data_IF_726638715223
#
_entry.id   IF_726638715223
#
_cell.length_a   1.000
_cell.length_b   1.000
_cell.length_c   1.000
_cell.angle_alpha   90.00
_cell.angle_beta   90.00
_cell.angle_gamma   90.00
#
_symmetry.space_group_name_H-M   'P 1'
#
loop_
_entity.id
_entity.type
_entity.pdbx_description
1 polymer ?
#
# COMPACT_ATOMS: atom_id res chain seq x y z
N UNK A 1 -5.01 15.99 3.09
CA UNK A 1 -4.83 15.08 1.23
C UNK A 1 -4.58 16.57 0.30
N UNK A 2 -4.05 15.87 -1.01
CA UNK A 2 -3.49 16.78 -1.93
C UNK A 2 -4.10 16.81 -2.89
N UNK A 3 -4.15 18.09 -3.50
CA UNK A 3 -4.31 18.74 -4.69
C UNK A 3 -4.75 18.03 -6.01
N UNK A 4 -5.61 17.60 -6.49
CA UNK A 4 -5.92 17.08 -7.80
C UNK A 4 -5.23 16.69 -8.77
N UNK A 5 -4.14 18.12 -8.91
CA UNK A 5 -3.54 18.46 -9.79
C UNK A 5 -2.24 17.24 -10.58
N UNK A 6 -2.04 16.95 -8.81
CA UNK A 6 -0.98 15.92 -8.94
C UNK A 6 -0.62 14.89 -9.43
N UNK A 7 -2.06 14.00 -8.92
CA UNK A 7 -2.53 12.80 -9.62
C UNK A 7 -2.43 13.17 -11.49
N UNK A 8 -2.52 13.98 -12.08
CA UNK A 8 -2.84 13.90 -13.46
C UNK A 8 -1.34 13.93 -13.89
N UNK A 9 -0.45 14.49 -13.15
CA UNK A 9 1.01 14.80 -13.88
C UNK A 9 1.74 13.18 -13.90
N UNK A 10 1.03 12.32 -13.03
CA UNK A 10 2.03 11.08 -12.94
C UNK A 10 2.31 10.88 -11.37
N UNK A 11 3.04 9.82 -11.39
CA UNK A 11 4.16 9.24 -10.11
C UNK A 11 5.49 9.94 -10.07
N UNK A 12 5.94 10.10 -11.79
CA UNK A 12 7.57 10.12 -11.73
C UNK A 12 7.50 11.62 -11.17
N UNK A 13 7.22 12.59 -11.68
CA UNK A 13 6.93 14.11 -11.77
C UNK A 13 6.70 13.93 -9.67
N UNK A 14 5.82 13.34 -9.28
CA UNK A 14 5.19 13.35 -8.07
C UNK A 14 6.88 12.98 -6.94
N UNK A 15 7.46 11.98 -7.55
CA UNK A 15 8.75 11.67 -7.29
C UNK A 15 10.00 12.81 -6.95
N UNK A 16 9.58 13.82 -7.76
CA UNK A 16 10.93 14.51 -8.11
C UNK A 16 12.04 13.91 -8.30
N UNK A 17 12.27 12.72 -9.34
CA UNK A 17 13.60 12.74 -10.21
C UNK A 17 13.04 12.79 -11.60
N UNK A 18 13.88 12.88 -12.46
CA UNK A 18 14.03 12.75 -13.96
C UNK A 18 13.09 11.52 -14.27
N UNK A 19 13.09 11.13 -15.72
CA UNK A 19 12.39 10.02 -15.88
C UNK A 19 13.44 9.35 -16.82
N UNK A 20 14.31 9.86 -17.28
CA UNK A 20 16.19 9.35 -17.26
C UNK A 20 16.63 8.50 -15.90
N UNK A 21 16.76 9.26 -14.94
CA UNK A 21 17.02 8.67 -13.75
C UNK A 21 16.66 7.58 -12.96
N UNK A 22 15.02 7.90 -13.62
CA UNK A 22 14.13 6.55 -13.32
C UNK A 22 14.16 5.83 -13.44
N UNK A 23 14.18 5.53 -15.13
CA UNK A 23 14.64 4.56 -15.64
C UNK A 23 15.82 3.76 -15.65
N UNK A 24 16.69 4.30 -15.57
CA UNK A 24 18.30 3.58 -15.27
C UNK A 24 18.42 2.92 -13.80
N UNK A 25 17.36 3.77 -13.02
CA UNK A 25 16.73 2.69 -11.53
C UNK A 25 15.98 1.53 -11.75
N UNK A 26 14.67 1.54 -12.88
CA UNK A 26 14.45 0.54 -12.94
C UNK A 26 14.35 -0.56 -13.77
N UNK A 27 15.63 0.06 -14.31
CA UNK A 27 16.53 -1.09 -15.33
C UNK A 27 17.61 -2.09 -14.85
N UNK A 28 17.87 -1.48 -13.10
CA UNK A 28 18.83 -2.31 -12.49
C UNK A 28 18.02 -3.34 -11.72
N UNK A 29 16.42 -2.87 -11.30
CA UNK A 29 15.83 -4.11 -10.29
C UNK A 29 15.90 -4.48 -9.31
N UNK A 30 16.20 -5.22 -8.42
CA UNK A 30 16.61 -5.52 -6.92
C UNK A 30 17.69 -5.05 -6.82
N UNK A 31 18.39 -5.01 -7.21
CA UNK A 31 19.78 -3.83 -7.10
C UNK A 31 19.62 -2.32 -6.77
N UNK A 32 19.06 -1.99 -7.44
CA UNK A 32 18.34 -0.25 -7.73
C UNK A 32 17.55 -0.28 -5.94
N UNK A 33 16.84 -0.96 -5.46
CA UNK A 33 15.98 -1.14 -4.30
C UNK A 33 16.59 -1.16 -3.66
N UNK A 34 17.44 -2.31 -3.26
CA UNK A 34 18.90 -2.30 -2.50
C UNK A 34 19.36 -1.25 -2.25
N UNK A 35 20.34 -0.37 -2.95
CA UNK A 35 20.75 0.45 -2.98
C UNK A 35 20.08 1.62 -2.05
N UNK A 36 18.89 1.92 -2.84
CA UNK A 36 18.06 3.11 -2.04
C UNK A 36 17.80 2.85 -0.55
N UNK A 37 17.55 1.57 -0.35
CA UNK A 37 17.59 1.40 1.40
C UNK A 37 18.90 1.17 2.09
N UNK A 38 19.91 0.89 1.48
CA UNK A 38 21.73 0.81 2.12
C UNK A 38 21.40 2.55 2.44
N UNK A 39 20.98 3.53 1.53
CA UNK A 39 21.29 5.05 1.40
C UNK A 39 20.91 5.30 2.53
N UNK A 40 19.56 5.16 2.21
CA UNK A 40 18.49 6.02 2.78
C UNK A 40 17.33 5.33 3.75
N UNK A 41 17.57 4.17 4.17
CA UNK A 41 16.56 3.22 5.10
C UNK A 41 17.31 3.38 6.34
N UNK A 42 16.03 3.15 7.63
CA UNK A 42 16.39 3.15 8.87
C UNK A 42 17.32 1.47 9.04
N UNK A 43 17.44 1.39 10.14
CA UNK A 43 17.38 0.10 11.03
C UNK A 43 16.51 -1.22 10.64
N UNK A 44 15.39 -0.57 11.20
CA UNK A 44 14.26 -1.64 10.63
C UNK A 44 13.90 -2.24 9.07
N UNK A 45 14.20 -0.63 8.40
CA UNK A 45 13.67 -0.95 7.04
C UNK A 45 14.84 -2.11 6.89
N UNK A 46 16.10 -1.80 7.21
CA UNK A 46 17.22 -2.84 6.51
C UNK A 46 17.34 -4.10 7.25
N UNK A 47 16.54 -4.37 8.74
CA UNK A 47 16.30 -5.61 9.02
C UNK A 47 14.93 -5.83 8.18
N UNK A 48 14.09 -5.75 7.27
CA UNK A 48 12.95 -6.12 6.57
C UNK A 48 13.69 -6.38 5.21
N UNK A 49 14.46 -5.86 4.79
CA UNK A 49 14.95 -6.12 3.49
C UNK A 49 16.17 -7.56 3.62
N UNK A 50 16.75 -7.43 4.58
CA UNK A 50 17.67 -8.88 4.73
C UNK A 50 16.99 -10.10 4.94
N UNK A 51 16.13 -9.55 5.80
CA UNK A 51 14.96 -10.88 6.00
C UNK A 51 14.16 -11.29 5.00
N UNK A 52 13.42 -10.06 3.97
CA UNK A 52 12.65 -10.93 2.85
C UNK A 52 13.71 -11.37 1.73
N UNK A 53 15.11 -10.92 1.66
CA UNK A 53 16.22 -11.06 0.72
C UNK A 53 16.95 -13.04 1.62
N UNK A 54 17.19 -12.89 2.41
CA UNK A 54 17.85 -13.79 2.99
C UNK A 54 17.40 -14.89 3.78
N UNK A 55 16.34 -14.23 4.45
CA UNK A 55 15.39 -14.87 5.41
C UNK A 55 14.69 -16.13 4.81
N UNK A 56 13.67 -16.08 5.65
CA UNK A 56 12.91 -17.69 5.04
C UNK A 56 11.54 -17.40 6.24
N UNK A 57 10.26 -17.45 5.70
CA UNK A 57 9.18 -17.91 5.86
C UNK A 57 9.39 -17.99 8.19
N UNK A 58 9.07 -17.52 9.04
CA UNK A 58 9.37 -18.08 10.03
C UNK A 58 11.11 -18.12 10.74
N UNK A 59 11.97 -17.31 10.06
CA UNK A 59 13.26 -17.63 10.67
C UNK A 59 13.57 -16.33 11.26
N UNK A 60 12.61 -15.60 11.11
CA UNK A 60 12.83 -13.94 12.25
C UNK A 60 11.78 -14.21 13.36
N UNK A 61 11.57 -13.91 14.38
CA UNK A 61 10.86 -13.87 15.44
C UNK A 61 10.05 -12.60 16.18
N UNK A 62 10.73 -11.19 15.48
CA UNK A 62 10.41 -10.02 16.07
C UNK A 62 9.24 -9.28 15.70
N UNK A 63 8.74 -9.44 16.81
CA UNK A 63 7.46 -8.69 17.19
C UNK A 63 7.10 -7.36 16.27
N UNK A 64 6.20 -7.05 14.97
CA UNK A 64 6.23 -5.32 14.98
C UNK A 64 4.40 -5.02 15.57
N UNK A 65 4.15 -4.20 15.47
CA UNK A 65 2.71 -3.40 15.30
C UNK A 65 1.83 -4.14 14.72
N UNK A 66 2.08 -5.08 13.64
CA UNK A 66 1.26 -5.63 12.76
C UNK A 66 1.42 -7.14 12.48
N UNK A 67 2.40 -7.49 13.46
CA UNK A 67 2.84 -9.25 13.99
C UNK A 67 3.77 -9.21 14.24
N UNK A 68 4.02 -10.59 13.75
CA UNK A 68 5.39 -11.42 13.28
C UNK A 68 5.15 -11.45 11.78
N UNK A 69 6.78 -11.71 10.73
CA UNK A 69 6.79 -11.54 9.50
C UNK A 69 6.44 -13.16 9.34
N UNK A 70 5.83 -13.03 8.23
CA UNK A 70 5.02 -14.43 7.77
C UNK A 70 4.45 -15.35 8.85
N UNK A 71 3.76 -14.17 9.65
CA UNK A 71 2.72 -15.18 10.76
C UNK A 71 1.71 -15.88 9.95
N UNK A 72 1.23 -17.21 9.91
CA UNK A 72 0.27 -18.27 9.99
C UNK A 72 0.92 -18.64 8.26
N UNK A 73 2.16 -18.41 7.54
CA UNK A 73 2.70 -18.88 6.56
C UNK A 73 3.35 -20.34 6.65
N UNK A 74 3.49 -21.29 5.73
CA UNK A 74 4.41 -22.66 5.84
C UNK A 74 5.68 -21.90 6.48
N UNK A 75 6.96 -22.53 7.35
CA UNK A 75 7.53 -22.03 8.02
C UNK A 75 9.07 -22.69 6.40
N UNK A 76 10.00 -22.25 5.93
CA UNK A 76 11.12 -22.37 5.37
C UNK A 76 11.18 -21.72 3.88
N UNK A 77 9.89 -20.79 3.35
CA UNK A 77 9.66 -20.07 2.25
C UNK A 77 10.40 -19.26 2.14
N UNK A 78 11.43 -19.30 1.10
CA UNK A 78 12.30 -18.16 0.68
C UNK A 78 11.67 -17.33 -0.32
N UNK A 79 12.55 -16.24 -0.60
CA UNK A 79 11.99 -15.18 -1.34
C UNK A 79 11.67 -15.94 -3.06
N UNK A 80 12.43 -16.63 -2.92
CA UNK A 80 11.98 -17.23 -4.38
C UNK A 80 10.59 -17.44 -4.24
N UNK A 81 10.18 -17.88 -3.44
CA UNK A 81 8.12 -18.56 -3.59
C UNK A 81 7.79 -17.47 -3.75
N UNK A 82 8.09 -16.70 -3.68
CA UNK A 82 7.36 -15.19 -3.94
C UNK A 82 7.12 -15.28 -5.21
N UNK A 83 8.45 -14.94 -5.70
CA UNK A 83 8.78 -14.30 -7.39
C UNK A 83 7.98 -15.88 -8.02
N UNK A 84 7.50 -16.81 -7.76
CA UNK A 84 7.06 -17.82 -8.48
C UNK A 84 5.80 -18.07 -8.28
N UNK A 85 4.90 -17.13 -7.59
CA UNK A 85 3.64 -17.62 -7.40
C UNK A 85 2.64 -17.08 -8.74
N UNK A 86 1.68 -17.84 -8.49
CA UNK A 86 0.60 -17.31 -10.12
C UNK A 86 0.33 -16.08 -10.26
N UNK A 87 0.09 -15.24 -9.35
CA UNK A 87 0.13 -14.30 -9.33
C UNK A 87 1.09 -13.42 -9.90
N UNK A 88 2.06 -13.32 -9.33
CA UNK A 88 3.22 -12.68 -9.70
C UNK A 88 3.08 -12.94 -11.47
N UNK A 89 3.55 -14.03 -11.91
CA UNK A 89 3.43 -14.49 -13.45
C UNK A 89 2.36 -14.23 -14.41
N UNK A 90 1.38 -13.77 -13.80
CA UNK A 90 -0.49 -13.48 -14.30
C UNK A 90 -0.46 -11.91 -14.81
N UNK A 91 0.77 -11.27 -13.39
CA UNK A 91 0.77 -9.79 -13.64
C UNK A 91 2.27 -9.71 -14.22
N UNK A 92 3.25 -10.60 -14.66
CA UNK A 92 3.90 -9.99 -15.65
C UNK A 92 4.97 -9.09 -14.13
N UNK A 93 5.05 -9.92 -13.34
CA UNK A 93 6.08 -8.98 -12.30
C UNK A 93 7.26 -9.76 -12.22
N UNK A 94 8.20 -8.71 -12.03
CA UNK A 94 9.68 -9.15 -11.94
C UNK A 94 9.76 -9.23 -10.76
N UNK A 95 11.51 -10.02 -10.05
CA UNK A 95 11.84 -9.75 -8.69
C UNK A 95 11.61 -8.46 -7.61
N UNK A 96 12.11 -7.88 -8.38
CA UNK A 96 11.77 -6.15 -8.48
C UNK A 96 10.25 -5.72 -7.75
N UNK A 97 9.94 -6.39 -8.64
CA UNK A 97 8.11 -5.63 -8.02
C UNK A 97 7.57 -6.89 -7.18
N UNK A 98 7.93 -8.15 -7.37
CA UNK A 98 7.64 -8.57 -5.96
C UNK A 98 8.31 -8.47 -4.13
N UNK A 99 9.71 -8.03 -4.61
CA UNK A 99 10.17 -7.09 -3.33
C UNK A 99 9.46 -5.62 -2.93
N UNK A 100 9.70 -4.95 -3.60
CA UNK A 100 8.72 -3.48 -3.50
C UNK A 100 7.39 -3.91 -2.57
N UNK A 101 6.49 -4.52 -3.15
CA UNK A 101 5.25 -4.98 -2.89
C UNK A 101 5.19 -5.63 -1.61
N UNK A 102 6.61 -6.30 -1.14
CA UNK A 102 6.57 -7.30 -0.21
C UNK A 102 7.06 -6.22 0.80
N UNK A 103 8.05 -5.71 0.97
CA UNK A 103 8.76 -4.19 1.25
C UNK A 103 7.80 -3.13 2.49
N UNK A 104 6.93 -3.06 0.98
CA UNK A 104 5.51 -2.06 1.55
C UNK A 104 4.74 -2.69 2.60
N UNK A 105 4.56 -3.72 2.52
CA UNK A 105 4.16 -4.25 4.10
C UNK A 105 4.42 -4.80 5.12
N UNK A 106 5.63 -4.32 4.94
CA UNK A 106 6.47 -4.31 6.42
C UNK A 106 6.70 -3.36 7.01
N UNK A 107 7.11 -3.17 8.12
CA UNK A 107 7.82 -1.55 8.86
C UNK A 107 8.12 -0.40 7.74
N UNK A 108 8.44 -0.94 6.35
CA UNK A 108 9.67 0.16 5.83
C UNK A 108 8.54 0.54 4.93
N UNK A 109 6.56 0.85 5.19
CA UNK A 109 5.98 1.09 4.47
C UNK A 109 5.88 2.77 5.23
N UNK A 110 6.76 2.93 6.20
CA UNK A 110 6.87 4.58 6.75
C UNK A 110 7.53 5.12 6.16
N UNK A 111 9.09 5.05 5.90
CA UNK A 111 9.61 5.50 4.86
C UNK A 111 9.56 5.14 3.31
N UNK A 112 8.66 4.53 3.20
CA UNK A 112 7.79 4.90 1.95
C UNK A 112 7.28 5.82 1.58
N UNK A 113 6.06 5.41 2.87
CA UNK A 113 4.70 6.86 2.56
C UNK A 113 5.25 8.07 3.39
N UNK A 114 5.76 8.36 4.26
CA UNK A 114 6.30 9.84 4.94
C UNK A 114 6.32 10.35 3.78
N UNK A 115 7.63 11.04 2.93
CA UNK A 115 8.11 11.42 2.02
C UNK A 115 7.06 11.56 0.92
N UNK A 116 6.60 11.13 0.58
CA UNK A 116 5.35 11.44 -0.36
C UNK A 116 4.28 11.99 0.53
N UNK A 117 3.77 12.27 1.92
CA UNK A 117 3.05 12.63 2.34
C UNK A 117 3.29 14.34 2.81
N UNK A 118 4.74 14.20 2.49
CA UNK A 118 5.40 15.58 3.37
C UNK A 118 5.38 16.83 1.95
N UNK A 119 4.76 17.74 2.21
CA UNK A 119 4.36 18.90 1.20
C UNK A 119 5.55 19.57 1.34
N UNK A 120 6.15 19.65 2.40
CA UNK A 120 7.49 20.42 2.50
C UNK A 120 8.72 20.12 1.86
N UNK A 121 8.80 18.78 1.51
CA UNK A 121 9.97 18.48 0.71
C UNK A 121 10.34 18.91 -0.65
N UNK A 122 11.66 19.62 -0.29
CA UNK A 122 12.13 19.87 -1.09
C UNK A 122 13.25 19.01 -2.73
N UNK A 123 13.73 17.97 -2.10
CA UNK A 123 14.52 17.20 -2.45
C UNK A 123 13.49 15.79 -3.34
N UNK A 124 14.23 15.20 -4.51
CA UNK A 124 13.65 13.90 -4.77
C UNK A 124 13.20 12.43 -3.38
N UNK A 125 12.27 11.68 -3.73
CA UNK A 125 12.06 10.38 -2.96
C UNK A 125 12.88 9.75 -3.02
N UNK A 126 13.61 9.80 -1.54
CA UNK A 126 14.55 9.07 -1.64
C UNK A 126 14.69 7.33 -1.51
N UNK A 127 13.43 6.37 -1.93
CA UNK A 127 13.18 5.41 -2.08
C UNK A 127 12.09 5.74 -3.87
N UNK A 128 12.97 6.12 -4.49
CA UNK A 128 11.83 6.64 -5.30
C UNK A 128 11.71 5.80 -6.93
N UNK A 129 12.90 4.65 -6.80
CA UNK A 129 12.78 3.60 -7.46
C UNK A 129 11.74 2.49 -7.22
N UNK A 130 11.55 2.26 -5.88
CA UNK A 130 10.87 1.05 -5.35
C UNK A 130 9.85 2.43 -5.11
N UNK A 131 9.61 3.24 -5.06
CA UNK A 131 7.84 3.71 -5.26
C UNK A 131 7.50 3.61 -6.89
N UNK A 132 8.17 3.52 -7.86
CA UNK A 132 7.78 3.00 -9.09
C UNK A 132 7.20 1.59 -9.43
N UNK A 133 8.68 0.70 -8.44
CA UNK A 133 8.15 -0.86 -8.36
C UNK A 133 6.68 -0.89 -7.75
N UNK A 134 6.60 0.34 -6.81
CA UNK A 134 5.20 -0.54 -6.02
C UNK A 134 4.30 0.12 -6.96
N UNK A 135 4.19 1.48 -7.55
CA UNK A 135 2.99 1.85 -8.22
C UNK A 135 2.94 1.06 -9.46
N UNK A 136 4.27 0.19 -10.16
CA UNK A 136 3.82 -0.39 -11.29
C UNK A 136 3.33 -1.90 -10.76
N UNK A 137 3.37 -2.29 -10.07
CA UNK A 137 3.12 -3.60 -9.69
C UNK A 137 2.05 -3.79 -9.33
N UNK A 138 1.01 -2.98 -8.39
CA UNK A 138 -0.04 -2.84 -8.16
C UNK A 138 -0.87 -2.33 -9.23
N UNK A 139 -0.50 -1.63 -10.28
CA UNK A 139 -1.45 -1.20 -11.55
C UNK A 139 -1.38 -3.21 -12.48
N UNK A 140 -0.49 -3.57 -12.50
CA UNK A 140 -0.29 -4.99 -13.04
C UNK A 140 -1.11 -6.00 -12.05
N UNK A 141 -1.25 -5.96 -11.02
CA UNK A 141 -1.99 -7.06 -10.60
C UNK A 141 -3.84 -7.06 -10.72
N UNK A 142 -4.18 -5.41 -11.26
CA UNK A 142 -5.20 -5.74 -11.72
C UNK A 142 -5.19 -6.68 -12.85
N UNK A 143 -4.00 -7.13 -13.47
CA UNK A 143 -4.71 -8.24 -14.63
C UNK A 143 -5.16 -9.65 -13.23
N UNK A 144 -4.66 -9.80 -12.80
CA UNK A 144 -5.01 -10.99 -11.24
C UNK A 144 -6.26 -10.77 -11.36
N UNK A 145 -6.86 -9.25 -10.72
CA UNK A 145 -8.00 -8.88 -10.08
C UNK A 145 -9.50 -8.98 -11.28
N UNK A 146 -9.06 -8.98 -12.55
CA UNK A 146 -9.41 -9.22 -14.04
C UNK A 146 -9.90 -10.71 -13.65
N UNK A 147 -9.80 -11.71 -13.57
CA UNK A 147 -9.43 -12.86 -13.39
C UNK A 147 -10.36 -13.49 -12.30
N UNK A 148 -10.77 -12.50 -11.01
CA UNK A 148 -11.07 -13.11 -9.99
C UNK A 148 -12.59 -13.40 -9.98
N UNK A 149 -12.86 -14.34 -9.44
CA UNK A 149 -14.20 -14.53 -9.51
C UNK A 149 -15.55 -13.35 -9.04
N UNK A 150 -14.90 -12.66 -8.21
CA UNK A 150 -15.50 -11.42 -7.79
C UNK A 150 -15.09 -10.10 -8.30
N UNK A 151 -14.52 -10.10 -9.82
CA UNK A 151 -13.99 -8.85 -10.60
C UNK A 151 -14.91 -7.76 -10.85
N UNK A 152 -16.50 -8.57 -10.65
CA UNK A 152 -17.55 -7.56 -10.84
C UNK A 152 -18.48 -7.22 -9.97
N UNK A 153 -17.71 -7.85 -8.93
CA UNK A 153 -18.86 -8.14 -7.33
C UNK A 153 -18.67 -6.29 -6.83
N UNK A 154 -19.24 -6.24 -6.30
CA UNK A 154 -18.71 -4.88 -5.00
C UNK A 154 -18.44 -5.25 -3.83
N UNK A 155 -17.57 -4.68 -3.27
CA UNK A 155 -16.71 -5.30 -1.88
C UNK A 155 -16.64 -3.92 -1.47
N UNK A 156 -16.44 -4.08 -0.02
CA UNK A 156 -16.48 -2.84 0.70
C UNK A 156 -14.55 -3.34 1.28
N UNK A 157 -14.08 -2.05 0.86
CA UNK A 157 -12.54 -2.19 1.91
C UNK A 157 -12.85 -1.06 3.17
N UNK A 158 -11.84 -1.39 4.11
CA UNK A 158 -11.59 -0.86 5.69
C UNK A 158 -10.31 0.03 5.24
N UNK A 159 -10.34 1.00 5.69
CA UNK A 159 -9.21 2.11 6.27
C UNK A 159 -9.13 2.85 7.77
N UNK A 160 -8.92 1.88 8.90
CA UNK A 160 -8.55 3.17 9.84
C UNK A 160 -7.34 4.02 9.76
N UNK A 161 -7.97 5.11 10.42
CA UNK A 161 -7.13 6.51 10.65
C UNK A 161 -7.66 7.14 12.15
N UNK A 162 -6.10 7.44 12.17
CA UNK A 162 -5.80 7.99 13.86
C UNK A 162 -5.74 9.29 13.82
N UNK A 163 -6.72 9.76 14.84
CA UNK A 163 -6.65 11.53 15.34
C UNK A 163 -7.14 12.30 13.69
N UNK A 164 -7.59 11.89 12.98
CA UNK A 164 -7.96 12.37 11.58
C UNK A 164 -9.40 13.27 11.64
N UNK A 165 -9.38 14.17 11.44
CA UNK A 165 -10.87 15.12 10.96
C UNK A 165 -11.19 15.26 9.86
N UNK A 166 -12.15 14.96 9.64
CA UNK A 166 -12.91 14.78 7.40
C UNK A 166 -13.36 16.08 7.55
N UNK A 167 -12.81 17.13 7.29
CA UNK A 167 -12.92 18.27 6.88
C UNK A 167 -14.30 18.60 5.87
N UNK A 168 -14.79 19.50 6.16
CA UNK A 168 -16.08 19.88 5.20
C UNK A 168 -15.42 19.86 3.76
N UNK A 169 -14.13 20.44 3.34
CA UNK A 169 -13.74 20.54 2.16
C UNK A 169 -12.99 18.95 1.75
N UNK A 170 -13.00 18.66 1.86
CA UNK A 170 -12.98 16.86 1.72
C UNK A 170 -14.17 16.29 1.47
N UNK A 171 -15.43 16.51 2.52
CA UNK A 171 -16.57 16.06 1.84
C UNK A 171 -17.08 16.77 1.26
N UNK A 172 -16.78 18.23 0.27
CA UNK A 172 -17.41 18.63 -0.57
C UNK A 172 -16.35 18.27 -2.10
N UNK A 173 -15.25 18.16 -2.23
CA UNK A 173 -14.18 17.99 -3.23
C UNK A 173 -13.84 16.84 -3.61
N UNK A 174 -13.58 16.11 -2.20
CA UNK A 174 -12.67 14.61 -1.75
C UNK A 174 -11.27 15.03 -1.66
N UNK A 175 -9.95 14.58 -1.96
CA UNK A 175 -8.76 14.71 -1.85
C UNK A 175 -8.04 12.87 -2.19
N UNK A 176 -6.96 14.03 -2.76
CA UNK A 176 -5.61 12.42 -3.33
C UNK A 176 -4.88 12.09 -1.96
N UNK A 177 -5.05 10.85 -1.56
CA UNK A 177 -3.76 10.02 -1.06
C UNK A 177 -2.48 9.71 -1.69
N UNK A 178 -1.53 10.44 -1.60
CA UNK A 178 -0.15 10.44 -2.34
C UNK A 178 0.41 9.16 -2.37
N UNK A 179 0.41 8.69 -0.93
CA UNK A 179 1.13 7.65 -0.81
C UNK A 179 0.50 6.34 -1.55
N UNK A 180 1.02 5.19 -1.21
CA UNK A 180 0.25 3.47 -1.62
C UNK A 180 -0.82 3.90 -0.49
N UNK A 181 -1.90 3.37 -0.56
CA UNK A 181 -2.73 3.34 0.28
C UNK A 181 -3.31 1.89 0.84
N UNK A 182 -2.78 1.42 1.78
CA UNK A 182 -3.40 0.44 2.05
C UNK A 182 -4.76 0.40 2.76
N UNK A 183 -5.17 -1.22 2.53
CA UNK A 183 -6.83 -1.28 3.24
C UNK A 183 -6.79 -2.66 3.50
N UNK A 184 -8.27 -2.67 4.47
CA UNK A 184 -8.38 -4.54 4.02
C UNK A 184 -9.79 -4.89 4.19
N UNK A 185 -10.02 -6.24 4.20
CA UNK A 185 -11.71 -6.70 3.73
C UNK A 185 -11.99 -7.08 5.55
N UNK A 186 -11.10 -7.08 6.51
CA UNK A 186 -11.58 -7.44 7.81
C UNK A 186 -11.73 -5.43 8.32
N UNK A 187 -12.90 -5.51 8.58
CA UNK A 187 -13.52 -4.29 9.60
C UNK A 187 -12.50 -4.12 11.21
N UNK A 188 -12.09 -5.67 11.50
CA UNK A 188 -11.56 -5.68 12.50
C UNK A 188 -9.95 -5.16 12.68
N UNK A 189 -9.26 -5.48 11.44
CA UNK A 189 -7.97 -4.79 11.03
C UNK A 189 -8.27 -3.27 11.13
N UNK A 190 -9.07 -2.71 10.44
CA UNK A 190 -9.82 -1.16 10.34
C UNK A 190 -9.69 -1.01 11.86
N UNK A 191 -10.59 -1.22 12.39
CA UNK A 191 -10.61 -0.84 13.58
C UNK A 191 -9.04 -0.66 15.22
N UNK A 192 -8.52 -1.72 14.70
CA UNK A 192 -7.17 -1.76 15.05
C UNK A 192 -6.12 -0.29 15.04
N UNK A 193 -6.32 -0.11 13.47
CA UNK A 193 -5.63 0.50 12.99
C UNK A 193 -6.04 2.50 13.93
N UNK A 194 -7.45 2.34 13.46
CA UNK A 194 -8.14 3.42 14.01
C UNK A 194 -7.59 3.74 15.45
N UNK A 195 -7.66 2.89 16.64
CA UNK A 195 -7.32 3.21 18.02
C UNK A 195 -7.24 4.23 18.21
N UNK A 196 -7.72 5.49 18.46
CA UNK A 196 -7.05 6.53 18.86
C UNK A 196 -8.29 7.11 19.19
N UNK A 197 -7.84 9.00 20.03
CA UNK A 197 -9.10 9.79 20.84
C UNK A 197 -10.19 10.10 19.54
N UNK A 198 -9.64 10.25 18.49
CA UNK A 198 -10.77 10.58 17.43
C UNK A 198 -10.72 9.74 16.42
N UNK A 199 -11.02 8.33 16.28
CA UNK A 199 -11.02 7.00 15.22
C UNK A 199 -12.35 7.42 14.36
N UNK A 200 -11.48 7.56 12.92
CA UNK A 200 -11.75 7.47 11.60
C UNK A 200 -11.92 6.07 10.96
N UNK A 201 -13.23 5.63 10.69
CA UNK A 201 -13.07 4.37 9.33
C UNK A 201 -13.38 5.18 8.22
N UNK A 202 -12.49 4.99 6.89
CA UNK A 202 -13.08 5.02 5.79
C UNK A 202 -13.37 3.30 5.23
N UNK A 203 -14.99 3.62 4.25
CA UNK A 203 -15.31 2.40 4.01
C UNK A 203 -14.90 2.91 2.82
N UNK A 204 -13.98 1.88 1.94
CA UNK A 204 -13.95 2.21 0.43
C UNK A 204 -14.62 1.17 -0.34
N UNK A 205 -15.76 1.85 -1.21
CA UNK A 205 -16.39 1.67 -1.93
C UNK A 205 -16.38 0.68 -3.01
N UNK A 206 -15.65 -0.48 -3.60
CA UNK A 206 -15.32 -0.90 -5.29
C UNK A 206 -16.49 -1.87 -5.70
N UNK A 207 -16.60 -1.52 -6.76
CA UNK A 207 -17.65 -2.28 -7.63
C UNK A 207 -17.24 -2.95 -8.62
N UNK A 208 -16.05 -3.26 -9.25
CA UNK A 208 -15.46 -3.64 -9.89
C UNK A 208 -13.64 -3.76 -9.85
N UNK A 209 -12.73 -4.76 -10.16
CA UNK A 209 -11.29 -4.90 -10.37
C UNK A 209 -10.60 -3.43 -10.78
N UNK A 210 -11.44 -2.58 -11.52
CA UNK A 210 -11.04 -1.86 -12.17
C UNK A 210 -10.72 -0.62 -11.78
N UNK A 211 -11.56 -0.74 -10.27
CA UNK A 211 -11.58 0.51 -9.25
C UNK A 211 -10.94 -0.07 -7.94
N UNK A 212 -10.90 -1.72 -7.96
CA UNK A 212 -10.29 -2.35 -6.81
C UNK A 212 -8.58 -1.93 -6.85
N UNK A 213 -7.89 -1.62 -5.72
CA UNK A 213 -6.79 -1.75 -5.01
C UNK A 213 -6.34 -3.94 -5.22
N UNK A 214 -5.01 -3.42 -5.37
CA UNK A 214 -4.63 -5.14 -5.96
C UNK A 214 -4.47 -6.09 -4.40
N UNK A 215 -4.97 -7.08 -4.43
CA UNK A 215 -4.76 -7.83 -3.08
C UNK A 215 -3.21 -8.70 -2.96
N UNK A 216 -2.72 -7.70 -1.80
CA UNK A 216 -1.13 -7.98 -1.60
C UNK A 216 -1.03 -9.69 -0.30
N UNK A 217 -2.21 -10.15 0.06
CA UNK A 217 -2.38 -11.39 0.92
C UNK A 217 -0.92 -12.58 0.42
N UNK A 218 -1.31 -12.88 -1.02
CA UNK A 218 -0.17 -13.81 -1.35
C UNK A 218 1.27 -13.25 -1.46
N UNK A 219 1.91 -11.56 -1.31
CA UNK A 219 3.18 -11.86 -1.17
C UNK A 219 3.76 -10.76 -0.20
N UNK A 220 2.49 -10.37 0.89
CA UNK A 220 2.42 -9.31 2.08
C UNK A 220 3.47 -10.18 2.60
N UNK A 221 4.27 -9.66 3.87
CA UNK A 221 4.98 -10.30 5.00
C UNK A 221 4.17 -9.98 6.17
N UNK A 222 2.67 -9.49 6.56
CA UNK A 222 1.92 -9.77 7.42
C UNK A 222 0.72 -10.08 6.40
N UNK A 223 0.34 -11.24 5.86
CA UNK A 223 -0.53 -12.14 5.58
C UNK A 223 -2.39 -12.23 6.27
N UNK A 224 -2.10 -11.92 7.36
CA UNK A 224 -3.10 -11.66 8.11
C UNK A 224 -4.00 -10.59 8.01
N UNK A 225 -3.11 -9.66 7.26
CA UNK A 225 -3.78 -8.07 7.68
C UNK A 225 -4.65 -7.96 6.23
N UNK A 226 -5.07 -8.72 5.20
CA UNK A 226 -5.73 -9.35 4.80
C UNK A 226 -6.06 -8.15 3.66
N UNK A 227 -4.67 -7.13 3.08
CA UNK A 227 -4.34 -6.00 2.51
C UNK A 227 -5.11 -5.95 0.71
N UNK A 228 -5.50 -5.08 0.88
CA UNK A 228 -6.08 -4.57 -0.53
C UNK A 228 -5.37 -3.46 -0.45
N UNK A 229 -4.38 -3.24 -1.56
CA UNK A 229 -3.23 -1.58 -1.51
C UNK A 229 -3.85 -1.13 -2.47
N UNK A 230 -3.64 0.20 -3.03
CA UNK A 230 -3.79 1.16 -4.10
C UNK A 230 -2.49 1.36 -4.29
N UNK A 231 -2.83 1.81 -5.86
CA UNK A 231 -1.24 2.95 -6.10
C UNK A 231 -1.38 4.27 -5.27
N UNK A 232 0.02 5.03 -5.36
CA UNK A 232 0.03 6.51 -5.23
C UNK A 232 -0.58 7.12 -5.68
N UNK A 233 -1.14 8.02 -5.48
CA UNK A 233 -2.22 9.05 -5.78
C UNK A 233 -3.64 8.74 -6.33
N UNK A 234 -3.83 7.93 -5.45
CA UNK A 234 -5.52 7.31 -5.33
C UNK A 234 -6.54 8.65 -4.67
N UNK A 235 -7.54 9.20 -5.78
CA UNK A 235 -8.13 10.06 -5.44
C UNK A 235 -9.54 9.19 -5.09
N UNK A 236 -9.94 9.94 -3.87
CA UNK A 236 -11.17 9.60 -2.68
C UNK A 236 -12.26 10.46 -3.02
N UNK A 237 -13.12 10.28 -3.95
CA UNK A 237 -14.79 11.16 -3.29
C UNK A 237 -15.69 10.27 -2.33
N UNK A 238 -15.91 11.42 -1.63
CA UNK A 238 -16.66 11.05 -0.51
C UNK A 238 -18.16 10.94 -0.96
N UNK A 239 -18.92 9.80 -0.62
CA UNK A 239 -20.25 9.79 -0.72
C UNK A 239 -21.33 11.03 0.09
N UNK A 240 -22.57 11.40 0.11
CA UNK A 240 -23.36 11.33 1.04
C UNK A 240 -23.36 10.69 2.26
N UNK A 241 -22.93 9.46 2.53
CA UNK A 241 -22.80 8.50 3.50
C UNK A 241 -21.79 8.22 4.40
N UNK A 242 -22.43 9.28 5.86
CA UNK A 242 -21.57 8.96 6.94
C UNK A 242 -22.54 8.36 8.29
N UNK A 243 -21.84 7.57 8.67
CA UNK A 243 -22.42 7.06 9.91
C UNK A 243 -21.58 6.63 11.32
N UNK A 244 -22.03 6.45 11.96
CA UNK A 244 -21.37 6.37 13.47
C UNK A 244 -21.62 4.58 13.84
N UNK A 245 -20.72 3.64 13.85
CA UNK A 245 -20.58 2.44 14.17
C UNK A 245 -20.11 2.33 15.95
N UNK A 246 -20.95 1.35 16.52
CA UNK A 246 -20.10 0.83 17.71
C UNK A 246 -19.28 -0.15 17.13
N UNK A 247 -18.07 -1.09 17.68
CA UNK A 247 -17.26 -1.99 18.16
C UNK A 247 -16.68 -2.11 18.95
N UNK A 248 -17.07 -3.51 19.66
CA UNK A 248 -16.23 -3.41 21.10
C UNK A 248 -16.51 -2.59 21.81
N UNK A 249 -17.17 -1.78 22.01
CA UNK A 249 -17.90 -0.48 22.97
C UNK A 249 -17.02 0.68 22.39
N UNK A 250 -16.61 0.74 21.75
CA UNK A 250 -15.86 1.91 20.63
C UNK A 250 -16.63 2.36 19.74
N UNK A 251 -16.83 3.68 19.58
CA UNK A 251 -17.45 4.58 18.54
C UNK A 251 -16.56 5.28 17.93
N UNK A 252 -16.54 4.88 16.52
CA UNK A 252 -16.07 5.21 15.24
C UNK A 252 -16.80 5.92 14.64
N UNK A 253 -16.32 7.00 13.59
CA UNK A 253 -16.96 7.83 12.36
C UNK A 253 -16.73 6.46 11.54
N UNK A 254 -17.69 6.82 10.24
CA UNK A 254 -17.09 6.18 9.03
C UNK A 254 -18.06 6.93 8.02
N UNK A 255 -16.99 7.07 7.17
CA UNK A 255 -16.79 7.93 6.05
C UNK A 255 -17.27 6.98 4.81
N UNK A 256 -18.26 6.90 3.95
CA UNK A 256 -17.75 6.25 2.92
C UNK A 256 -17.54 7.11 1.64
N UNK A 257 -16.34 6.43 0.96
CA UNK A 257 -15.83 6.99 -0.22
C UNK A 257 -15.55 6.05 -1.77
N UNK A 258 -15.55 6.90 -2.56
CA UNK A 258 -15.17 6.00 -4.11
C UNK A 258 -13.81 6.43 -4.34
N UNK A 259 -12.98 5.07 -4.66
CA UNK A 259 -11.60 5.26 -5.02
C UNK A 259 -11.72 5.59 -6.54
N UNK A 260 -10.41 5.99 -6.79
CA UNK A 260 -10.27 6.71 -8.47
C UNK A 260 -8.85 6.79 -8.36
N UNK A 261 -8.43 5.85 -9.16
CA UNK A 261 -6.41 5.71 -9.62
C UNK A 261 -6.68 5.70 -11.29
N UNK A 262 -5.44 6.28 -11.71
CA UNK A 262 -4.89 6.11 -13.15
C UNK A 262 -4.78 4.35 -13.86
N UNK A 263 -5.46 3.25 -14.43
CA UNK A 263 -4.71 2.72 -14.97
C UNK A 263 -3.12 2.71 -15.34
#
# INVERSE_FOLDING_TARGET
MGEPVRAALGVHRFLGVSDEELYAGLSRGVHAIVAEFEAAGSSDDLECLEYILRGTSGSNGRRWANGVLDEGREPGLPFSHFVDRPEAREADLSPAHVLALRLYSTAAYRSINNPLRDEARAGPHPLAVTVAFINEGLKRLRAVSARADDAYRSIDLWRGMRDLHVTGEFMARGGTEQAPMSTTRCLDVAVRYSASDRPLLLKLKTTSFMERGADLAWCSAFPGEAEVCFPPLTFLVPTSLRETICVQGHTFTVVEVEPHFAS
#
